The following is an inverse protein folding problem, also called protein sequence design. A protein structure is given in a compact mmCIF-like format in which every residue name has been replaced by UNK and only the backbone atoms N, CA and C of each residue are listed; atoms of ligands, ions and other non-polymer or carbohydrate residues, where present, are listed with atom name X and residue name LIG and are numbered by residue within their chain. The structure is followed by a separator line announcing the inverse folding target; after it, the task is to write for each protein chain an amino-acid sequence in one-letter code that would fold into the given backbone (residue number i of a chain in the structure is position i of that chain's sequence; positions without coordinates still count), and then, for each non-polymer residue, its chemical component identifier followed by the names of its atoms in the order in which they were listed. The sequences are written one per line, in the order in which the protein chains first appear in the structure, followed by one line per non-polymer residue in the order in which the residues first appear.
data_IF_685967354303
#
_entry.id   IF_685967354303
#
_cell.length_a   1.000
_cell.length_b   1.000
_cell.length_c   1.000
_cell.angle_alpha   90.00
_cell.angle_beta   90.00
_cell.angle_gamma   90.00
#
_symmetry.space_group_name_H-M   'P 1'
#
loop_
_entity.id
_entity.type
_entity.pdbx_description
1 polymer ?
#
# COMPACT_ATOMS: atom_id res chain seq x y z
N UNK A 1 -18.10 -5.56 6.35
CA UNK A 1 -17.16 -6.57 5.95
C UNK A 1 -17.47 -8.14 5.74
N UNK A 2 -17.46 -8.43 7.70
CA UNK A 2 -17.52 -9.64 8.51
C UNK A 2 -18.79 -10.58 7.63
N UNK A 3 -19.69 -10.05 7.89
CA UNK A 3 -21.19 -10.40 7.63
C UNK A 3 -21.12 -11.12 5.84
N UNK A 4 -20.55 -10.29 5.09
CA UNK A 4 -21.07 -10.58 3.81
C UNK A 4 -19.81 -11.81 3.12
N UNK A 5 -18.80 -11.78 4.45
CA UNK A 5 -17.55 -13.06 3.91
C UNK A 5 -18.78 -14.63 4.82
N UNK A 6 -19.15 -14.09 5.85
CA UNK A 6 -20.07 -15.19 6.48
C UNK A 6 -20.84 -15.92 5.39
N UNK A 7 -22.02 -15.11 4.92
CA UNK A 7 -22.63 -15.19 4.29
C UNK A 7 -22.43 -15.71 2.47
N UNK A 8 -21.01 -15.76 2.14
CA UNK A 8 -20.81 -15.85 0.87
C UNK A 8 -20.18 -17.69 1.23
N UNK A 9 -19.66 -17.61 1.90
CA UNK A 9 -18.92 -18.64 2.51
C UNK A 9 -20.35 -19.79 2.86
N UNK A 10 -20.95 -19.51 3.35
CA UNK A 10 -22.70 -20.32 3.63
C UNK A 10 -23.59 -20.71 2.73
N UNK A 11 -23.43 -19.87 1.42
CA UNK A 11 -23.79 -20.18 -0.05
C UNK A 11 -23.02 -21.11 -0.57
N UNK A 12 -21.77 -21.00 -0.76
CA UNK A 12 -20.95 -21.87 -1.50
C UNK A 12 -20.98 -23.31 -0.77
N UNK A 13 -21.08 -23.10 0.01
CA UNK A 13 -20.91 -24.95 1.49
C UNK A 13 -22.30 -25.31 1.46
N UNK A 14 -23.31 -24.69 0.91
CA UNK A 14 -24.89 -25.19 0.86
C UNK A 14 -24.65 -26.12 0.10
N UNK A 15 -24.36 -25.93 -0.98
CA UNK A 15 -24.50 -26.47 -2.63
C UNK A 15 -23.29 -26.34 -3.04
N UNK A 16 -22.22 -26.76 -2.33
CA UNK A 16 -20.22 -26.68 -2.97
C UNK A 16 -20.32 -27.71 -4.78
N UNK A 17 -21.33 -28.49 -5.23
CA UNK A 17 -21.20 -29.10 -6.35
C UNK A 17 -21.62 -27.82 -7.35
N UNK A 18 -22.39 -27.13 -7.40
CA UNK A 18 -23.32 -26.61 -7.90
C UNK A 18 -22.11 -25.36 -8.66
N UNK A 19 -20.49 -25.26 -7.99
CA UNK A 19 -19.75 -24.31 -8.12
C UNK A 19 -18.27 -25.35 -8.83
N UNK A 20 -18.28 -26.26 -8.69
CA UNK A 20 -16.87 -26.93 -8.85
C UNK A 20 -16.26 -26.84 -10.74
N UNK A 21 -16.85 -26.63 -11.39
CA UNK A 21 -16.84 -26.58 -12.87
C UNK A 21 -16.09 -25.13 -12.41
N UNK A 22 -17.25 -23.84 -12.30
CA UNK A 22 -17.21 -22.18 -11.99
C UNK A 22 -15.51 -21.83 -11.55
N UNK A 23 -15.22 -22.82 -10.31
CA UNK A 23 -14.11 -22.56 -9.79
C UNK A 23 -12.74 -23.22 -10.95
N UNK A 24 -13.16 -23.92 -11.25
CA UNK A 24 -11.48 -24.61 -12.37
C UNK A 24 -11.88 -23.68 -13.51
N UNK A 25 -12.33 -23.20 -14.22
CA UNK A 25 -12.71 -21.91 -15.16
C UNK A 25 -12.09 -21.06 -14.78
N UNK A 26 -12.35 -19.96 -13.48
CA UNK A 26 -11.96 -19.21 -12.77
C UNK A 26 -10.22 -19.08 -12.47
N UNK A 27 -10.10 -20.56 -11.89
CA UNK A 27 -8.81 -20.81 -11.87
C UNK A 27 -7.26 -21.03 -12.83
N UNK A 28 -8.24 -21.09 -13.87
CA UNK A 28 -6.92 -21.50 -15.62
C UNK A 28 -7.74 -20.35 -15.86
N UNK A 29 -8.41 -18.78 -16.17
CA UNK A 29 -8.30 -17.87 -16.38
C UNK A 29 -7.58 -17.52 -15.23
N UNK A 30 -7.17 -17.02 -14.36
CA UNK A 30 -6.33 -16.67 -13.20
C UNK A 30 -5.23 -17.11 -13.69
N UNK A 31 -4.61 -18.50 -13.89
CA UNK A 31 -3.56 -18.84 -14.44
C UNK A 31 -2.57 -18.62 -15.65
N UNK A 32 -3.93 -17.85 -16.67
CA UNK A 32 -3.53 -17.09 -17.89
C UNK A 32 -3.36 -15.86 -18.02
N UNK A 33 -3.66 -15.37 -16.92
CA UNK A 33 -3.84 -14.06 -16.52
C UNK A 33 -2.69 -12.98 -16.46
N UNK A 34 -2.86 -11.97 -16.37
CA UNK A 34 -1.73 -10.86 -15.95
C UNK A 34 -1.50 -10.50 -14.52
N UNK A 35 -2.49 -10.91 -13.84
CA UNK A 35 -2.00 -10.97 -12.70
C UNK A 35 -1.20 -11.55 -11.69
N UNK A 36 0.13 -10.91 -11.96
CA UNK A 36 1.68 -11.38 -12.08
C UNK A 36 2.55 -10.30 -11.17
N UNK A 37 2.74 -11.55 -9.93
CA UNK A 37 3.96 -10.91 -8.80
C UNK A 37 5.27 -11.08 -8.76
N UNK A 38 5.94 -10.85 -9.09
CA UNK A 38 7.52 -11.18 -9.12
C UNK A 38 7.67 -12.19 -9.87
N UNK A 39 6.91 -12.35 -11.55
CA UNK A 39 7.25 -13.16 -12.18
C UNK A 39 6.15 -14.48 -11.87
N UNK A 40 5.16 -14.45 -11.09
CA UNK A 40 4.56 -15.45 -10.80
C UNK A 40 3.07 -14.94 -10.65
N UNK A 41 2.06 -15.74 -11.64
CA UNK A 41 0.52 -15.70 -11.43
C UNK A 41 0.59 -15.63 -9.43
N UNK A 42 -0.41 -14.52 -8.98
CA UNK A 42 -0.87 -14.09 -7.68
C UNK A 42 -1.61 -15.57 -7.31
N UNK A 43 -1.32 -15.95 -5.89
CA UNK A 43 -1.88 -16.81 -5.24
C UNK A 43 -3.28 -16.06 -5.05
N UNK A 44 -4.92 -16.81 -5.29
CA UNK A 44 -6.24 -16.22 -5.14
C UNK A 44 -6.75 -17.46 -4.05
N UNK A 45 -7.78 -17.48 -4.29
CA UNK A 45 -9.03 -17.84 -3.48
C UNK A 45 -10.16 -17.32 -4.52
N UNK A 46 -11.26 -18.61 -4.15
CA UNK A 46 -12.70 -18.02 -4.95
C UNK A 46 -13.44 -17.33 -3.59
N UNK A 47 -12.60 -16.54 -3.31
CA UNK A 47 -13.46 -15.51 -2.27
C UNK A 47 -12.64 -13.85 -2.66
N UNK A 48 -13.59 -12.81 -2.87
CA UNK A 48 -13.83 -11.60 -2.63
C UNK A 48 -14.04 -11.11 -1.57
N UNK A 49 -13.66 -10.18 -1.16
CA UNK A 49 -14.36 -9.26 -0.07
C UNK A 49 -14.95 -8.03 -0.50
N UNK A 50 -16.40 -8.53 0.03
CA UNK A 50 -17.41 -7.70 -0.12
C UNK A 50 -17.55 -6.51 1.14
N UNK A 51 -18.14 -5.48 0.88
CA UNK A 51 -17.74 -4.07 1.58
C UNK A 51 -18.86 -3.18 1.23
N UNK A 52 -19.87 -2.99 2.67
CA UNK A 52 -20.84 -1.59 2.26
C UNK A 52 -20.75 -0.18 2.29
N UNK A 53 -21.50 0.32 2.05
CA UNK A 53 -21.44 1.68 2.80
C UNK A 53 -21.18 2.31 4.13
N UNK A 54 -20.84 1.58 4.81
CA UNK A 54 -21.09 1.81 6.41
C UNK A 54 -19.14 1.65 6.34
N UNK A 55 -18.59 0.70 5.78
CA UNK A 55 -17.41 0.27 5.30
C UNK A 55 -16.85 1.25 4.88
N UNK A 56 -17.34 1.65 3.30
CA UNK A 56 -16.74 2.63 2.64
C UNK A 56 -16.70 3.90 3.69
N UNK A 57 -17.89 4.61 4.04
CA UNK A 57 -17.58 6.01 5.22
C UNK A 57 -16.22 5.86 6.24
N UNK A 58 -16.06 4.39 6.41
CA UNK A 58 -15.06 4.32 7.49
C UNK A 58 -13.72 4.67 6.42
N UNK A 59 -13.44 4.01 5.39
CA UNK A 59 -12.98 4.36 4.52
C UNK A 59 -12.06 5.34 4.28
N UNK A 60 -13.14 6.83 3.66
CA UNK A 60 -13.38 7.96 3.55
C UNK A 60 -12.27 8.65 4.78
N UNK A 61 -12.91 8.55 5.81
CA UNK A 61 -12.92 9.32 7.10
C UNK A 61 -11.38 8.49 7.31
N UNK A 62 -10.61 7.77 7.47
CA UNK A 62 -9.30 7.08 7.58
C UNK A 62 -8.52 7.92 6.86
N UNK A 63 -9.04 8.12 5.11
CA UNK A 63 -7.87 8.60 4.81
C UNK A 63 -7.77 10.16 4.91
N UNK A 64 -9.32 10.89 4.99
CA UNK A 64 -9.39 12.55 5.62
C UNK A 64 -8.31 12.52 6.88
N UNK A 65 -8.59 11.89 7.58
CA UNK A 65 -7.54 12.06 9.09
C UNK A 65 -6.05 12.05 9.27
N UNK A 66 -5.78 10.52 7.92
CA UNK A 66 -4.36 10.46 7.45
C UNK A 66 -3.53 11.31 6.56
N UNK A 67 -4.41 11.92 5.66
CA UNK A 67 -4.51 13.15 5.10
C UNK A 67 -3.87 14.70 5.66
N UNK A 68 -4.82 14.70 6.77
CA UNK A 68 -4.74 16.22 7.74
C UNK A 68 -3.37 15.81 8.67
N UNK A 69 -3.08 14.68 8.83
CA UNK A 69 -2.02 14.86 9.74
C UNK A 69 -1.01 14.52 8.96
N UNK A 70 -0.81 13.94 8.04
CA UNK A 70 0.25 13.75 7.03
C UNK A 70 0.63 15.38 6.71
N UNK A 71 -0.25 16.15 6.27
CA UNK A 71 0.23 17.65 5.94
C UNK A 71 -0.25 18.73 6.83
N UNK A 72 0.29 18.01 8.06
CA UNK A 72 0.38 18.85 9.10
C UNK A 72 2.02 18.27 9.39
N UNK A 73 2.03 16.97 9.29
CA UNK A 73 3.77 16.89 9.85
C UNK A 73 4.74 16.88 8.61
N UNK A 74 3.70 17.09 7.21
CA UNK A 74 4.70 17.93 6.10
C UNK A 74 5.33 19.35 6.24
N UNK A 75 4.35 20.10 6.97
CA UNK A 75 4.33 21.66 7.20
C UNK A 75 5.21 21.97 8.32
N UNK A 76 5.17 20.69 9.34
CA UNK A 76 6.11 20.97 10.59
C UNK A 76 7.82 20.22 10.25
N UNK A 77 7.82 19.31 9.65
CA UNK A 77 9.03 19.14 9.08
C UNK A 77 9.86 19.73 8.46
N UNK A 78 9.34 20.86 7.40
CA UNK A 78 9.63 21.96 6.49
C UNK A 78 9.83 22.98 7.84
N UNK A 79 9.43 22.92 8.36
CA UNK A 79 9.86 24.47 9.63
C UNK A 79 10.63 24.21 10.77
N UNK A 80 10.79 23.15 11.21
CA UNK A 80 11.30 23.28 12.12
C UNK A 80 12.03 21.65 12.54
N UNK A 81 13.86 21.95 12.16
CA UNK A 81 14.74 21.72 12.15
C UNK A 81 15.04 20.06 13.19
N UNK A 82 14.48 20.92 14.61
CA UNK A 82 14.51 19.41 15.36
C UNK A 82 13.42 18.12 15.53
N UNK A 83 12.41 18.76 14.58
CA UNK A 83 11.45 17.76 14.46
C UNK A 83 11.94 17.43 13.56
N UNK A 84 12.68 17.39 11.97
CA UNK A 84 13.40 16.71 11.19
C UNK A 84 14.14 15.96 12.12
N UNK A 85 15.19 15.92 12.94
CA UNK A 85 16.45 14.43 13.57
C UNK A 85 15.57 13.26 13.49
N UNK A 86 14.04 13.57 14.06
CA UNK A 86 13.42 12.38 14.90
C UNK A 86 13.43 11.00 13.26
N UNK A 87 13.25 11.85 12.48
CA UNK A 87 13.40 10.97 10.90
C UNK A 87 14.58 10.38 10.47
N UNK A 88 16.13 11.30 11.04
CA UNK A 88 17.07 10.23 10.69
C UNK A 88 17.91 10.31 9.45
N UNK A 89 16.96 11.15 8.21
CA UNK A 89 17.13 10.95 7.04
C UNK A 89 18.38 11.33 6.71
N UNK A 90 19.00 11.08 5.76
CA UNK A 90 20.33 11.58 5.07
C UNK A 90 20.02 13.03 4.85
N UNK A 91 21.05 14.02 4.55
CA UNK A 91 21.12 15.47 3.98
C UNK A 91 20.42 14.91 2.49
N UNK A 92 21.17 14.74 1.39
CA UNK A 92 20.03 14.56 0.42
C UNK A 92 18.81 14.23 0.09
N UNK A 93 18.36 13.01 1.11
CA UNK A 93 16.93 12.81 1.31
C UNK A 93 16.22 13.74 1.96
N UNK A 94 16.70 14.96 3.11
CA UNK A 94 16.45 15.97 3.72
C UNK A 94 16.10 17.23 2.60
N UNK A 95 16.73 17.61 1.71
CA UNK A 95 17.04 18.41 0.30
C UNK A 95 15.96 17.99 -0.32
N UNK A 96 15.27 16.85 -1.20
CA UNK A 96 14.59 16.26 -1.47
C UNK A 96 12.97 16.33 -0.96
N UNK A 97 13.26 15.94 0.04
CA UNK A 97 11.29 16.17 0.77
C UNK A 97 11.30 17.40 0.73
N UNK A 98 11.76 18.19 1.23
CA UNK A 98 11.94 19.66 1.23
C UNK A 98 12.04 20.35 0.01
N UNK A 99 12.13 20.19 -0.99
CA UNK A 99 11.78 20.73 -1.95
C UNK A 99 10.28 20.71 -2.20
N UNK A 100 9.78 21.88 -2.62
CA UNK A 100 8.30 21.61 -3.24
C UNK A 100 8.20 21.18 -4.13
N UNK A 101 7.07 20.12 -4.59
CA UNK A 101 6.59 19.02 -5.61
C UNK A 101 5.82 20.14 -6.77
N UNK A 102 4.85 20.72 -6.69
CA UNK A 102 4.16 22.12 -7.23
C UNK A 102 3.24 21.31 -6.95
N UNK A 103 2.90 20.60 -6.14
CA UNK A 103 1.26 20.59 -5.75
C UNK A 103 1.12 20.33 -4.00
N UNK A 104 0.49 20.72 -3.69
CA UNK A 104 -0.35 21.00 -2.03
C UNK A 104 -0.41 19.61 -1.31
N UNK A 105 -0.52 18.29 -2.34
CA UNK A 105 -0.86 17.51 -1.20
C UNK A 105 0.74 16.72 -0.82
N UNK A 106 0.84 16.01 0.44
CA UNK A 106 1.99 15.67 1.02
C UNK A 106 1.90 14.11 0.06
N UNK A 107 1.00 13.29 -0.08
CA UNK A 107 0.84 11.87 -0.62
C UNK A 107 0.15 11.40 -2.06
N UNK A 108 0.76 11.75 -2.65
CA UNK A 108 -0.60 11.77 -3.86
C UNK A 108 -1.16 10.69 -4.13
N UNK A 109 -0.35 9.30 -3.86
CA UNK A 109 -0.56 8.21 -4.12
C UNK A 109 -0.22 7.38 -2.72
N UNK A 110 -1.52 6.94 -2.11
CA UNK A 110 -1.26 6.18 -0.46
C UNK A 110 -2.07 4.73 -1.15
N UNK A 111 -1.29 3.38 0.13
CA UNK A 111 -1.90 2.77 0.50
C UNK A 111 -2.21 2.51 1.55
N UNK A 112 -2.77 2.07 2.12
CA UNK A 112 -3.02 2.31 4.02
C UNK A 112 -3.40 0.65 4.59
N UNK A 113 -2.23 0.37 4.77
CA UNK A 113 -2.80 -1.06 5.35
C UNK A 113 -3.35 -1.40 6.93
N UNK A 114 -4.50 -1.95 6.73
CA UNK A 114 -5.04 -2.15 8.00
C UNK A 114 -5.58 -3.85 8.20
N UNK A 115 -5.57 -3.50 9.56
CA UNK A 115 -6.52 -4.68 10.42
C UNK A 115 -7.82 -4.52 10.57
N UNK A 116 -8.59 -4.66 9.78
CA UNK A 116 -10.33 -4.27 10.04
C UNK A 116 -11.07 -5.36 10.19
N UNK A 117 -11.85 -4.89 11.43
CA UNK A 117 -12.95 -5.40 12.25
C UNK A 117 -13.86 -5.02 11.96
N UNK A 118 -14.37 -3.75 12.05
CA UNK A 118 -16.00 -2.75 11.89
C UNK A 118 -15.52 -1.05 11.70
N UNK A 119 -15.93 -0.49 11.29
CA UNK A 119 -15.87 1.06 11.07
C UNK A 119 -15.04 1.70 12.16
N UNK A 120 -15.43 1.30 13.50
CA UNK A 120 -14.80 1.93 14.92
C UNK A 120 -13.72 1.19 15.07
N UNK A 121 -13.39 -0.39 14.66
CA UNK A 121 -12.16 -0.82 15.50
C UNK A 121 -11.77 -1.45 14.05
N UNK A 122 -10.27 -0.98 14.17
CA UNK A 122 -9.10 -1.27 12.92
C UNK A 122 -8.08 -0.88 13.51
N UNK A 123 -6.55 -1.20 13.20
CA UNK A 123 -5.22 -0.45 13.39
C UNK A 123 -4.58 -0.79 12.75
N UNK A 124 -3.67 0.36 11.73
CA UNK A 124 -2.94 0.10 10.71
C UNK A 124 -1.32 -1.02 11.11
N UNK A 125 -1.17 -1.49 10.02
CA UNK A 125 -0.39 -2.38 9.88
C UNK A 125 1.35 -1.53 9.24
N UNK A 126 0.85 -0.93 8.43
CA UNK A 126 1.79 0.13 7.58
C UNK A 126 1.02 1.08 6.79
N UNK A 127 2.13 2.11 6.01
CA UNK A 127 1.58 2.92 5.52
C UNK A 127 2.66 2.93 4.33
N UNK A 128 1.42 2.58 3.05
CA UNK A 128 2.32 2.16 1.52
C UNK A 128 2.42 3.93 0.97
N UNK A 129 3.38 4.53 0.52
CA UNK A 129 3.33 5.98 -0.01
C UNK A 129 4.33 6.16 -0.97
N UNK A 130 5.53 5.02 -1.60
CA UNK A 130 5.84 5.35 -1.59
C UNK A 130 6.00 4.08 -2.96
N UNK A 131 6.14 3.86 -4.46
CA UNK A 131 6.16 3.03 -4.89
C UNK A 131 4.76 1.84 -4.74
N UNK A 132 3.57 2.41 -4.38
CA UNK A 132 2.58 1.20 -3.60
C UNK A 132 2.08 0.67 -5.45
N UNK A 133 1.78 -0.94 -5.03
CA UNK A 133 1.42 -1.80 -5.84
C UNK A 133 0.50 -2.66 -5.70
N UNK A 134 -0.04 -3.53 -6.57
CA UNK A 134 -1.43 -4.56 -6.66
C UNK A 134 -2.10 -3.66 -6.81
N UNK A 135 -2.65 -2.84 -7.74
CA UNK A 135 -3.63 -2.40 -8.34
C UNK A 135 -3.91 -3.37 -9.35
N UNK A 136 -3.28 -3.56 -10.26
CA UNK A 136 -3.30 -4.72 -11.66
C UNK A 136 -3.76 -6.13 -10.96
N UNK A 137 -3.40 -6.70 -9.66
CA UNK A 137 -3.68 -8.16 -9.46
C UNK A 137 -5.09 -7.99 -9.33
N UNK A 138 -5.19 -6.35 -8.12
CA UNK A 138 -6.88 -6.92 -7.43
C UNK A 138 -7.45 -6.52 -9.06
N UNK A 139 -7.15 -6.04 -9.80
CA UNK A 139 -8.19 -5.55 -10.66
C UNK A 139 -8.64 -6.67 -11.95
N UNK A 140 -7.34 -7.97 -12.03
CA UNK A 140 -7.81 -8.34 -13.12
C UNK A 140 -8.50 -9.32 -12.02
N UNK A 141 -8.16 -9.90 -10.85
CA UNK A 141 -9.08 -10.75 -10.44
C UNK A 141 -10.67 -10.76 -10.08
N UNK A 142 -10.61 -9.12 -9.71
CA UNK A 142 -11.64 -8.65 -9.90
C UNK A 142 -12.68 -8.81 -11.10
N UNK A 143 -11.64 -8.11 -12.41
CA UNK A 143 -12.58 -8.48 -13.59
C UNK A 143 -12.78 -9.48 -13.81
N UNK A 144 -12.00 -10.92 -13.29
CA UNK A 144 -12.25 -12.46 -13.76
C UNK A 144 -13.72 -13.23 -12.88
N UNK A 145 -13.19 -12.42 -11.71
CA UNK A 145 -14.24 -13.11 -10.26
C UNK A 145 -15.97 -12.17 -10.89
N UNK A 146 -16.59 -11.09 -10.84
CA UNK A 146 -17.57 -10.89 -11.36
C UNK A 146 -17.93 -11.76 -12.67
N UNK A 147 -17.11 -12.52 -13.19
CA UNK A 147 -17.86 -13.40 -14.47
C UNK A 147 -18.22 -14.63 -13.93
N UNK A 148 -18.19 -15.07 -12.70
CA UNK A 148 -18.51 -16.57 -12.09
C UNK A 148 -19.93 -16.54 -11.97
N UNK A 149 -20.22 -17.71 -11.92
CA UNK A 149 -21.14 -18.07 -11.49
C UNK A 149 -21.63 -17.85 -9.82
N UNK A 150 -20.70 -18.34 -8.99
CA UNK A 150 -20.73 -18.17 -7.61
C UNK A 150 -20.97 -16.59 -7.38
N UNK A 151 -20.01 -15.89 -8.15
CA UNK A 151 -20.56 -14.32 -7.71
C UNK A 151 -22.12 -13.75 -8.51
N UNK A 152 -22.36 -13.90 -9.57
CA UNK A 152 -23.58 -13.82 -9.86
C UNK A 152 -24.93 -14.50 -8.98
N UNK A 153 -24.83 -15.35 -8.43
CA UNK A 153 -25.55 -16.32 -7.45
C UNK A 153 -25.85 -15.57 -6.39
N UNK A 154 -24.83 -15.00 -5.56
CA UNK A 154 -24.58 -14.39 -4.57
C UNK A 154 -24.99 -12.74 -4.56
N UNK A 155 -24.58 -12.08 -5.38
CA UNK A 155 -24.77 -10.84 -6.09
C UNK A 155 -26.67 -10.42 -5.92
N UNK A 156 -27.31 -11.51 -6.78
CA UNK A 156 -28.39 -11.40 -7.47
C UNK A 156 -28.43 -10.49 -8.30
N UNK A 157 -29.56 -9.74 -7.72
CA UNK A 157 -30.09 -8.13 -8.41
C UNK A 157 -29.61 -7.13 -7.71
N UNK A 158 -28.80 -7.00 -6.60
CA UNK A 158 -28.00 -6.60 -5.89
C UNK A 158 -27.23 -5.55 -6.55
N UNK A 159 -27.19 -4.54 -6.63
CA UNK A 159 -25.95 -3.50 -7.26
C UNK A 159 -24.71 -3.42 -6.51
N UNK A 160 -23.54 -4.09 -7.48
CA UNK A 160 -21.90 -3.77 -6.91
C UNK A 160 -21.29 -3.34 -7.97
N UNK A 161 -19.79 -3.07 -7.72
CA UNK A 161 -19.05 -2.55 -8.11
C UNK A 161 -17.78 -2.54 -7.88
N UNK A 162 -16.98 -3.46 -9.04
CA UNK A 162 -15.35 -3.05 -9.19
C UNK A 162 -14.90 -2.14 -9.20
N UNK A 163 -13.89 -1.51 -8.32
CA UNK A 163 -13.16 -0.17 -8.57
C UNK A 163 -12.21 -0.58 -9.40
N UNK A 164 -11.91 0.52 -10.78
CA UNK A 164 -10.56 -0.09 -11.75
C UNK A 164 -9.60 0.74 -10.71
N UNK A 165 -8.43 0.54 -10.05
CA UNK A 165 -7.52 1.16 -9.31
C UNK A 165 -6.14 1.67 -10.47
N UNK A 166 -6.10 1.10 -11.72
CA UNK A 166 -5.36 1.82 -12.99
C UNK A 166 -5.90 2.84 -13.73
N UNK A 167 -6.84 2.62 -14.32
CA UNK A 167 -7.51 3.82 -14.93
C UNK A 167 -7.78 4.84 -14.62
N UNK A 168 -8.36 4.88 -13.16
CA UNK A 168 -8.57 5.86 -12.44
C UNK A 168 -7.40 6.95 -11.69
N UNK A 169 -6.07 6.26 -11.47
CA UNK A 169 -4.84 7.34 -11.30
C UNK A 169 -4.34 7.70 -12.77
N UNK A 170 -4.77 7.01 -13.80
CA UNK A 170 -4.39 7.48 -15.16
C UNK A 170 -5.09 8.71 -15.51
N UNK A 171 -6.61 8.59 -15.51
CA UNK A 171 -7.68 9.73 -15.54
C UNK A 171 -6.89 11.34 -14.36
N UNK A 172 -6.75 11.15 -13.03
CA UNK A 172 -6.35 11.52 -12.15
C UNK A 172 -4.98 12.39 -12.09
N UNK A 173 -4.62 11.48 -12.14
CA UNK A 173 -2.78 11.57 -12.34
C UNK A 173 -2.46 13.16 -13.61
N UNK A 174 -3.37 12.81 -14.65
CA UNK A 174 -3.01 13.55 -16.13
C UNK A 174 -3.94 14.82 -15.81
N UNK A 175 -5.03 14.34 -15.20
CA UNK A 175 -5.61 16.02 -14.88
C UNK A 175 -5.15 16.91 -13.99
N UNK A 176 -4.39 16.07 -12.91
CA UNK A 176 -3.74 17.11 -12.11
C UNK A 176 -2.15 17.69 -13.07
N UNK A 177 -1.47 17.37 -13.78
CA UNK A 177 -0.80 17.63 -14.52
C UNK A 177 -1.39 18.59 -15.72
N UNK A 178 -2.36 18.51 -16.17
CA UNK A 178 -3.43 19.54 -17.28
C UNK A 178 -3.20 20.69 -16.55
N UNK A 179 -3.80 20.16 -15.27
CA UNK A 179 -4.64 21.90 -14.75
C UNK A 179 -3.06 22.67 -14.24
N UNK A 180 -2.00 21.81 -13.93
CA UNK A 180 -1.24 22.61 -13.35
C UNK A 180 -0.24 23.61 -14.26
N UNK A 181 -0.06 22.87 -15.51
CA UNK A 181 1.20 22.96 -16.18
C UNK A 181 0.36 23.41 -17.53
N UNK A 182 -1.40 23.34 -17.86
CA UNK A 182 -1.79 23.80 -18.79
C UNK A 182 -1.65 23.25 -20.56
N UNK A 183 -0.76 21.75 -20.30
CA UNK A 183 -0.52 21.29 -21.61
C UNK A 183 -0.31 19.73 -21.58
N UNK A 184 -0.60 18.88 -22.13
CA UNK A 184 -0.23 17.58 -21.98
C UNK A 184 0.59 16.83 -21.58
N UNK A 185 0.89 16.03 -20.72
CA UNK A 185 2.11 15.32 -20.53
C UNK A 185 2.45 14.18 -21.39
N UNK A 186 3.56 14.16 -21.71
CA UNK A 186 4.79 13.26 -21.97
C UNK A 186 5.26 12.52 -21.08
N UNK A 187 5.04 11.09 -20.89
CA UNK A 187 4.93 10.50 -19.00
C UNK A 187 5.83 9.48 -19.04
N UNK A 188 6.98 9.28 -18.19
CA UNK A 188 7.41 8.04 -17.71
C UNK A 188 7.43 7.41 -16.82
N UNK A 189 6.91 5.98 -16.44
CA UNK A 189 6.94 5.37 -15.71
C UNK A 189 8.32 5.02 -14.83
N UNK A 190 8.91 5.05 -14.23
CA UNK A 190 10.30 5.08 -13.85
C UNK A 190 10.81 4.08 -12.36
N UNK A 191 11.27 3.12 -13.03
CA UNK A 191 12.22 1.81 -11.70
C UNK A 191 13.00 1.29 -12.12
N UNK A 192 13.64 0.95 -11.28
CA UNK A 192 14.86 -0.32 -11.78
C UNK A 192 14.32 -1.68 -12.33
N UNK A 193 14.99 -1.57 -13.66
CA UNK A 193 14.03 -2.65 -14.31
C UNK A 193 14.77 -4.07 -14.67
N UNK A 194 15.73 -4.47 -13.70
CA UNK A 194 16.82 -5.51 -13.13
C UNK A 194 15.89 -6.47 -12.94
N UNK A 195 14.52 -6.55 -12.41
CA UNK A 195 13.55 -7.15 -12.17
C UNK A 195 12.59 -8.05 -13.47
N UNK A 196 12.94 -7.67 -14.29
CA UNK A 196 12.21 -7.37 -14.93
C UNK A 196 10.79 -6.61 -15.17
N UNK A 197 9.97 -5.58 -16.38
CA UNK A 197 9.20 -5.11 -15.97
C UNK A 197 7.60 -5.73 -15.60
N UNK A 198 7.54 -4.93 -14.72
CA UNK A 198 6.43 -5.83 -13.87
C UNK A 198 5.02 -5.42 -15.14
N UNK A 199 4.05 -6.78 -14.24
CA UNK A 199 2.98 -6.68 -15.56
C UNK A 199 1.86 -5.67 -15.11
N UNK A 200 2.23 -5.08 -14.00
CA UNK A 200 1.32 -3.41 -13.20
C UNK A 200 2.16 -2.23 -14.50
N UNK A 201 3.66 -2.29 -14.58
CA UNK A 201 4.00 -1.24 -14.88
C UNK A 201 3.28 -0.82 -16.59
N UNK A 202 3.35 -2.21 -17.30
CA UNK A 202 2.75 -2.34 -18.78
C UNK A 202 1.18 -2.12 -18.69
N UNK A 203 0.57 -3.02 -17.73
CA UNK A 203 -1.17 -1.85 -17.35
C UNK A 203 -1.21 -0.80 -17.35
N UNK A 204 -0.58 -0.03 -16.50
CA UNK A 204 -0.47 1.21 -16.07
C UNK A 204 -0.05 1.92 -17.83
N UNK A 205 0.87 1.81 -18.46
CA UNK A 205 1.46 2.19 -19.77
C UNK A 205 0.30 1.87 -20.77
N UNK A 206 -0.02 1.00 -21.09
CA UNK A 206 -1.26 0.66 -22.32
C UNK A 206 -2.70 1.49 -21.50
N UNK A 207 -2.98 1.71 -19.98
CA UNK A 207 -3.92 2.71 -19.71
C UNK A 207 -4.04 4.22 -19.78
N UNK A 208 -2.65 4.66 -19.42
CA UNK A 208 -2.51 6.12 -20.19
C UNK A 208 -2.13 6.24 -22.09
N UNK A 209 -1.85 5.11 -22.40
CA UNK A 209 -1.75 5.47 -24.21
C UNK A 209 -3.48 4.82 -25.40
N UNK A 210 -4.11 4.29 -23.92
CA UNK A 210 -5.67 4.23 -24.49
C UNK A 210 -6.16 5.73 -24.26
N UNK A 211 -5.94 6.30 -23.32
CA UNK A 211 -5.97 7.89 -22.85
C UNK A 211 -5.41 9.18 -24.28
N UNK A 212 -4.79 8.19 -24.98
CA UNK A 212 -3.91 9.22 -25.68
C UNK A 212 -2.63 10.05 -25.50
N UNK A 213 -2.02 9.43 -24.73
CA UNK A 213 -0.71 10.11 -23.48
C UNK A 213 0.50 9.16 -24.37
N UNK A 214 1.48 10.07 -24.55
CA UNK A 214 2.79 9.35 -24.79
C UNK A 214 3.27 8.58 -23.74
N UNK A 215 3.62 7.40 -23.67
CA UNK A 215 4.40 6.59 -21.88
C UNK A 215 5.06 5.97 -22.04
N UNK A 216 6.11 6.06 -21.67
CA UNK A 216 7.41 4.85 -21.85
C UNK A 216 7.75 4.31 -20.26
N UNK A 217 7.92 3.17 -20.02
CA UNK A 217 8.59 2.64 -18.82
C UNK A 217 10.24 2.75 -19.23
N UNK A 218 10.67 3.27 -18.00
CA UNK A 218 11.93 3.52 -18.41
C UNK A 218 13.05 3.43 -17.02
N UNK A 219 14.21 2.93 -17.19
CA UNK A 219 15.49 2.68 -15.96
C UNK A 219 15.57 4.12 -16.02
N UNK A 220 15.76 4.42 -14.45
CA UNK A 220 16.57 5.65 -14.54
C UNK A 220 17.63 6.15 -14.91
N UNK A 221 18.75 5.09 -15.34
CA UNK A 221 20.03 5.45 -16.10
C UNK A 221 19.71 5.57 -17.51
N UNK A 222 18.73 5.47 -18.24
CA UNK A 222 18.25 5.61 -19.68
C UNK A 222 17.77 7.08 -19.45
N UNK A 223 17.73 7.85 -18.75
CA UNK A 223 16.72 9.41 -18.68
C UNK A 223 18.24 10.39 -18.38
N UNK A 224 18.30 11.34 -19.34
CA UNK A 224 19.36 12.28 -19.47
C UNK A 224 18.50 13.44 -19.17
N UNK A 225 19.10 14.37 -18.99
CA UNK A 225 19.19 16.01 -18.34
C UNK A 225 20.31 16.50 -18.77
N UNK A 226 19.58 17.83 -19.91
CA UNK A 226 20.22 18.45 -20.77
C UNK A 226 20.67 19.95 -19.58
N UNK A 227 19.89 20.01 -18.63
CA UNK A 227 19.84 21.46 -17.64
C UNK A 227 18.45 21.83 -17.75
N UNK A 228 17.35 21.66 -18.62
CA UNK A 228 16.39 22.23 -19.15
C UNK A 228 15.33 21.40 -19.29
N UNK A 229 15.44 19.91 -20.32
CA UNK A 229 14.44 18.72 -20.26
C UNK A 229 15.16 17.38 -20.11
N UNK A 230 14.04 16.72 -19.07
CA UNK A 230 14.30 15.53 -19.53
C UNK A 230 14.23 14.63 -20.09
N UNK A 231 14.52 13.64 -20.94
CA UNK A 231 14.81 12.65 -21.76
C UNK A 231 14.84 11.56 -21.59
N UNK A 232 13.52 10.70 -22.14
CA UNK A 232 14.05 8.89 -22.46
C UNK A 232 14.37 8.64 -24.02
N UNK A 233 15.56 8.38 -24.50
CA UNK A 233 16.27 8.76 -25.79
C UNK A 233 16.04 10.32 -26.21
N UNK A 234 15.09 10.55 -27.50
CA UNK A 234 14.96 11.65 -28.07
C UNK A 234 13.48 12.48 -27.55
N UNK A 235 12.44 11.59 -26.51
CA UNK A 235 11.41 12.15 -26.30
C UNK A 235 11.60 12.62 -25.18
N UNK A 236 11.21 14.35 -25.17
CA UNK A 236 11.24 14.56 -23.63
C UNK A 236 9.90 14.51 -22.95
N UNK A 237 10.56 14.21 -21.44
CA UNK A 237 9.88 14.21 -20.20
C UNK A 237 9.03 14.64 -19.74
N UNK A 238 7.94 15.23 -19.27
CA UNK A 238 7.33 16.45 -18.84
C UNK A 238 6.92 15.55 -16.81
N UNK A 239 6.20 14.54 -16.74
CA UNK A 239 5.44 14.13 -16.09
C UNK A 239 6.20 12.52 -15.49
N UNK A 240 6.89 12.46 -14.45
CA UNK A 240 7.41 10.90 -14.05
C UNK A 240 6.90 10.31 -12.76
N UNK A 241 5.68 9.60 -13.21
CA UNK A 241 4.98 8.57 -12.32
C UNK A 241 6.22 7.40 -11.43
N UNK A 242 7.26 8.20 -10.89
CA UNK A 242 8.09 7.54 -9.66
C UNK A 242 7.47 6.56 -9.26
N UNK A 243 7.85 5.08 -9.64
CA UNK A 243 7.57 3.57 -9.01
C UNK A 243 9.04 3.51 -8.36
N UNK A 244 9.89 3.81 -8.56
CA UNK A 244 11.12 3.96 -8.22
C UNK A 244 11.47 3.51 -6.51
N UNK A 245 11.14 3.34 -5.92
CA UNK A 245 10.98 2.91 -4.33
C UNK A 245 12.30 4.07 -3.48
N UNK A 246 12.03 4.63 -2.35
CA UNK A 246 13.55 5.60 -2.24
C UNK A 246 14.61 5.52 -1.18
N UNK A 247 14.55 4.16 -0.94
CA UNK A 247 15.32 3.38 -0.33
C UNK A 247 16.32 2.95 -1.12
N UNK A 248 16.18 2.19 -2.34
CA UNK A 248 16.72 1.73 -3.55
C UNK A 248 17.28 2.47 -4.38
N UNK A 249 16.49 3.75 -4.61
CA UNK A 249 16.73 5.04 -5.17
C UNK A 249 18.69 5.18 -4.24
N UNK A 250 18.59 5.45 -3.09
CA UNK A 250 19.28 6.02 -2.32
C UNK A 250 20.73 5.39 -1.83
N UNK A 251 20.15 4.23 -2.57
CA UNK A 251 21.19 2.99 -2.75
C UNK A 251 22.19 3.10 -3.70
N UNK A 252 21.89 3.80 -4.70
CA UNK A 252 21.88 3.94 -6.16
C UNK A 252 21.88 5.57 -6.76
N UNK A 253 22.15 6.50 -5.63
CA UNK A 253 21.55 7.81 -6.24
C UNK A 253 22.61 8.56 -7.97
N UNK A 254 23.96 7.62 -8.11
CA UNK A 254 24.39 7.71 -9.62
C UNK A 254 23.39 7.63 -10.69
N UNK A 255 22.74 6.39 -10.54
CA UNK A 255 21.58 5.92 -11.54
C UNK A 255 20.22 6.78 -12.02
N UNK A 256 20.19 7.43 -10.63
CA UNK A 256 19.18 8.27 -10.81
C UNK A 256 19.69 9.82 -11.04
N UNK A 257 20.94 10.11 -11.02
CA UNK A 257 21.28 11.27 -10.94
C UNK A 257 20.11 12.61 -11.67
N UNK A 258 20.16 12.27 -13.20
CA UNK A 258 19.46 12.71 -14.04
C UNK A 258 17.93 12.96 -13.60
N UNK A 259 17.09 12.64 -13.05
CA UNK A 259 15.51 12.48 -12.45
C UNK A 259 15.57 13.05 -11.55
N UNK A 260 16.56 13.32 -10.44
CA UNK A 260 17.14 13.82 -9.46
C UNK A 260 17.38 15.42 -9.17
N UNK A 261 18.06 15.91 -10.74
CA UNK A 261 18.68 17.03 -11.07
C UNK A 261 17.61 17.37 -11.57
N UNK A 262 16.81 17.16 -12.36
CA UNK A 262 15.25 17.30 -13.26
C UNK A 262 14.65 17.88 -12.42
N UNK A 263 14.18 16.87 -10.86
CA UNK A 263 13.21 17.50 -9.96
C UNK A 263 13.91 18.79 -9.35
N UNK A 264 15.01 18.72 -8.70
CA UNK A 264 15.59 19.68 -8.05
C UNK A 264 15.59 21.09 -9.01
N UNK A 265 15.64 21.17 -10.35
CA UNK A 265 15.33 22.71 -11.03
C UNK A 265 14.35 22.38 -12.01
N UNK A 266 13.00 21.66 -11.22
CA UNK A 266 11.71 22.25 -11.41
C UNK A 266 11.33 22.10 -13.13
N UNK A 267 12.12 20.94 -13.68
CA UNK A 267 11.95 20.87 -14.87
C UNK A 267 10.62 19.29 -15.46
N UNK A 268 10.44 18.63 -14.18
CA UNK A 268 9.33 18.09 -13.92
C UNK A 268 8.34 17.90 -13.57
N UNK A 269 6.94 17.23 -13.56
CA UNK A 269 6.30 16.73 -12.56
C UNK A 269 6.50 15.51 -11.55
N UNK A 270 7.17 15.53 -10.68
CA UNK A 270 7.61 14.23 -9.81
C UNK A 270 6.02 13.47 -8.99
N UNK A 271 4.98 12.44 -9.72
CA UNK A 271 4.05 12.08 -9.08
C UNK A 271 4.73 11.13 -8.35
N UNK A 272 4.42 11.14 -7.16
CA UNK A 272 5.15 10.45 -5.68
C UNK A 272 6.44 10.84 -4.95
N UNK A 273 6.38 12.08 -5.21
CA UNK A 273 7.79 12.79 -4.65
C UNK A 273 8.09 12.50 -3.40
N UNK A 274 9.11 12.93 -3.22
CA UNK A 274 9.76 12.60 -2.15
C UNK A 274 8.94 12.45 -0.88
N UNK A 275 8.91 13.94 -0.13
CA UNK A 275 7.97 14.28 0.67
C UNK A 275 7.26 13.02 0.63
N UNK A 276 6.36 11.95 0.24
CA UNK A 276 5.35 10.87 1.05
C UNK A 276 6.35 10.33 1.52
N UNK A 277 7.60 10.29 1.77
CA UNK A 277 8.34 9.53 2.44
C UNK A 277 8.21 9.43 3.91
N UNK A 278 8.04 11.11 4.21
CA UNK A 278 7.13 11.27 5.77
C UNK A 278 6.56 10.33 6.62
N UNK A 279 5.45 9.90 5.79
CA UNK A 279 4.26 8.78 5.92
C UNK A 279 4.68 7.51 5.66
N UNK A 280 6.03 7.07 4.54
CA UNK A 280 6.21 5.86 4.48
C UNK A 280 7.26 4.98 5.38
N UNK A 281 8.13 5.77 5.61
CA UNK A 281 8.76 5.09 6.49
C UNK A 281 8.79 4.16 8.05
N UNK A 282 9.45 3.26 8.11
CA UNK A 282 9.26 2.40 9.63
C UNK A 282 8.82 3.12 10.77
N UNK A 283 9.52 4.13 11.43
CA UNK A 283 10.09 5.32 12.01
C UNK A 283 8.32 5.62 12.14
N UNK A 284 7.49 6.12 11.02
CA UNK A 284 6.09 6.78 11.23
C UNK A 284 5.43 6.58 12.48
N UNK A 285 5.50 5.54 13.01
CA UNK A 285 4.32 5.41 14.41
C UNK A 285 4.92 5.95 15.77
N UNK A 286 6.50 5.48 15.65
CA UNK A 286 6.99 6.49 16.78
C UNK A 286 7.31 7.56 16.37
N UNK A 287 7.43 8.50 15.62
CA UNK A 287 7.03 9.52 15.51
C UNK A 287 5.59 10.24 15.68
N UNK A 288 4.85 9.75 15.38
CA UNK A 288 3.36 9.85 15.52
C UNK A 288 2.98 9.99 17.01
N UNK A 289 3.15 8.71 17.77
CA UNK A 289 3.67 8.73 19.42
C UNK A 289 4.59 9.45 20.07
N UNK A 290 5.45 10.56 19.29
CA UNK A 290 6.28 11.23 20.01
C UNK A 290 5.78 12.85 20.66
N UNK A 291 5.94 13.08 22.10
CA UNK A 291 5.24 13.83 21.93
C UNK A 291 5.66 15.30 21.65
N UNK A 292 6.22 15.60 21.02
CA UNK A 292 6.47 16.39 19.43
C UNK A 292 5.04 16.91 18.75
N UNK A 293 4.37 15.95 17.96
CA UNK A 293 2.97 15.96 17.80
C UNK A 293 2.12 16.69 18.67
N UNK A 294 1.81 16.43 19.86
CA UNK A 294 1.23 17.10 20.75
C UNK A 294 1.13 18.69 20.18
N UNK A 295 2.10 19.61 20.04
CA UNK A 295 2.33 21.08 19.66
C UNK A 295 1.87 21.44 18.48
N UNK A 296 0.99 20.31 17.62
CA UNK A 296 0.64 20.82 16.74
C UNK A 296 -0.58 19.71 15.79
N UNK A 297 -0.82 18.71 16.40
CA UNK A 297 -1.84 17.87 15.65
C UNK A 297 -3.42 18.47 16.92
N UNK A 298 -4.01 18.00 16.27
CA UNK A 298 -5.22 18.39 17.06
C UNK A 298 -6.08 17.45 18.25
N UNK A 299 -6.27 17.67 18.70
CA UNK A 299 -7.32 16.68 20.06
C UNK A 299 -7.90 15.39 19.17
N UNK A 300 -8.54 15.65 18.13
CA UNK A 300 -9.36 14.47 17.73
C UNK A 300 -8.02 13.54 16.57
N UNK A 301 -6.82 13.89 16.10
CA UNK A 301 -6.01 13.64 15.27
C UNK A 301 -5.01 12.84 16.38
N UNK A 302 -4.87 13.01 17.65
CA UNK A 302 -4.41 12.29 18.90
C UNK A 302 -4.95 11.30 19.20
N UNK A 303 -6.27 11.45 19.53
CA UNK A 303 -7.48 10.45 19.72
C UNK A 303 -7.06 9.35 18.47
N UNK A 304 -7.33 9.98 17.22
CA UNK A 304 -7.51 9.28 16.39
C UNK A 304 -5.76 8.07 16.23
N UNK A 305 -4.55 8.23 16.62
CA UNK A 305 -3.16 7.98 16.60
C UNK A 305 -3.33 7.14 18.09
N UNK A 306 -3.89 7.65 18.98
CA UNK A 306 -3.57 6.36 19.91
C UNK A 306 -4.68 5.51 20.12
N UNK A 307 -5.72 5.34 19.17
CA UNK A 307 -7.15 4.73 19.19
C UNK A 307 -6.29 3.41 17.70
N UNK A 308 -5.40 4.10 16.78
CA UNK A 308 -5.75 3.16 15.49
C UNK A 308 -4.23 3.02 15.44
N UNK A 309 -3.19 3.49 15.93
CA UNK A 309 -2.00 3.32 15.32
C UNK A 309 -1.30 2.67 16.55
N UNK A 310 -0.41 1.40 16.45
CA UNK A 310 0.47 0.65 17.11
C UNK A 310 1.33 1.90 17.99
N UNK A 311 1.21 1.46 19.34
CA UNK A 311 2.07 2.12 20.28
C UNK A 311 3.58 1.47 19.50
N UNK A 312 4.45 2.26 18.79
CA UNK A 312 5.65 1.81 18.73
C UNK A 312 6.95 2.78 18.90
N UNK A 313 7.73 2.44 19.38
CA UNK A 313 9.30 3.24 20.19
C UNK A 313 10.57 2.65 19.32
N UNK A 314 11.60 3.43 19.31
CA UNK A 314 13.08 3.52 18.33
C UNK A 314 13.04 2.58 19.81
N UNK A 315 14.27 1.35 19.55
CA UNK A 315 15.14 0.45 20.47
C UNK A 315 15.97 1.54 21.33
N UNK A 316 15.65 1.16 23.00
CA UNK A 316 16.63 1.80 23.74
C UNK A 316 17.37 0.76 24.00
N UNK A 317 18.85 0.41 24.37
CA UNK A 317 19.35 -0.86 24.76
C UNK A 317 19.79 -0.79 26.41
N UNK A 318 19.10 0.27 26.70
CA UNK A 318 19.48 0.71 27.61
C UNK A 318 18.06 -0.06 28.69
N UNK A 319 17.35 -0.45 28.19
CA UNK A 319 16.00 -1.22 28.71
C UNK A 319 15.67 -2.72 28.38
N UNK A 320 16.25 -3.10 27.75
CA UNK A 320 16.13 -4.94 27.07
C UNK A 320 15.53 -5.04 28.29
N UNK A 321 15.81 -5.85 29.16
CA UNK A 321 15.18 -6.17 30.41
C UNK A 321 13.74 -5.67 30.68
N UNK A 322 13.64 -4.74 30.80
CA UNK A 322 12.05 -4.26 30.36
C UNK A 322 11.39 -4.77 29.82
N UNK A 323 12.15 -4.24 28.55
CA UNK A 323 11.25 -5.48 27.28
C UNK A 323 11.05 -6.26 27.16
N UNK A 324 12.38 -7.52 27.83
CA UNK A 324 11.84 -8.98 28.04
C UNK A 324 10.77 -9.38 29.04
N UNK A 325 10.23 -8.47 29.84
CA UNK A 325 9.56 -8.50 30.61
C UNK A 325 8.07 -8.62 29.51
N UNK A 326 7.37 -7.88 28.85
CA UNK A 326 6.71 -7.84 27.66
C UNK A 326 6.78 -8.24 26.68
N UNK A 327 7.52 -8.91 26.15
CA UNK A 327 8.05 -9.60 24.96
C UNK A 327 7.00 -9.63 24.26
N UNK A 328 5.96 -11.05 24.82
CA UNK A 328 4.46 -11.34 24.05
C UNK A 328 4.10 -10.64 23.66
N UNK A 329 3.89 -9.22 24.04
CA UNK A 329 2.91 -7.85 23.47
C UNK A 329 3.99 -7.36 22.10
N UNK A 330 4.72 -7.34 22.46
CA UNK A 330 6.23 -6.75 21.01
C UNK A 330 6.26 -7.55 20.00
N UNK A 331 6.65 -6.59 18.66
CA UNK A 331 7.02 -6.79 17.47
C UNK A 331 8.27 -6.01 17.27
N UNK A 332 9.23 -6.71 16.92
CA UNK A 332 10.61 -5.86 16.53
C UNK A 332 10.29 -6.36 15.10
N UNK A 333 10.81 -4.58 14.33
CA UNK A 333 10.61 -4.73 12.85
C UNK A 333 12.35 -3.57 12.97
N UNK A 334 13.30 -4.64 12.34
CA UNK A 334 14.22 -4.25 12.02
C UNK A 334 13.97 -3.05 10.67
N UNK A 335 15.21 -1.80 10.84
CA UNK A 335 14.74 -0.95 9.78
C UNK A 335 14.69 -1.62 8.25
N UNK A 336 15.66 -2.25 7.85
CA UNK A 336 16.17 -2.37 6.76
C UNK A 336 15.53 -4.02 5.99
N UNK A 337 14.46 -4.35 6.69
CA UNK A 337 13.28 -5.31 6.54
C UNK A 337 12.21 -5.28 5.32
N UNK A 338 12.52 -5.76 3.78
CA UNK A 338 11.26 -5.50 3.10
C UNK A 338 10.46 -6.56 3.18
N UNK A 339 9.56 -6.59 2.56
CA UNK A 339 8.41 -8.48 2.57
C UNK A 339 8.54 -9.27 4.14
N UNK A 340 8.76 -8.17 5.43
CA UNK A 340 9.09 -9.69 6.40
C UNK A 340 9.91 -9.93 6.96
N UNK A 341 10.88 -9.95 6.19
CA UNK A 341 12.66 -10.27 6.73
C UNK A 341 12.37 -8.99 7.82
N UNK A 342 13.08 -9.57 8.91
CA UNK A 342 13.18 -8.50 10.07
C UNK A 342 12.44 -8.19 11.04
N UNK A 343 11.16 -8.99 10.64
CA UNK A 343 10.22 -8.52 11.71
C UNK A 343 9.84 -9.91 12.68
N UNK A 344 10.48 -9.87 13.88
CA UNK A 344 9.80 -10.93 15.23
C UNK A 344 9.21 -10.78 16.04
N UNK A 345 8.18 -11.72 16.19
CA UNK A 345 7.06 -11.75 17.18
C UNK A 345 7.86 -11.99 18.88
N UNK A 346 7.58 -11.23 19.52
CA UNK A 346 8.44 -11.35 21.04
C UNK A 346 7.81 -12.67 21.69
N UNK A 347 6.39 -13.33 21.35
CA UNK A 347 5.64 -14.16 21.57
C UNK A 347 6.54 -15.64 21.16
N UNK A 348 7.02 -15.65 20.24
CA UNK A 348 7.69 -16.34 19.21
C UNK A 348 9.28 -16.88 19.58
N UNK A 349 9.37 -15.63 20.62
CA UNK A 349 11.07 -15.85 21.28
C UNK A 349 11.14 -16.49 22.95
N UNK A 350 12.47 -17.36 22.82
CA UNK A 350 12.64 -17.38 24.52
C UNK A 350 12.99 -15.63 24.97
N UNK A 351 13.26 -15.82 26.28
CA UNK A 351 13.78 -14.34 27.05
C UNK A 351 14.89 -14.24 26.31
N UNK A 352 16.03 -15.07 26.44
CA UNK A 352 17.19 -14.83 26.14
C UNK A 352 17.91 -14.84 24.54
N UNK A 353 16.83 -15.24 23.72
CA UNK A 353 16.82 -14.87 22.55
C UNK A 353 15.99 -13.48 22.11
N UNK A 354 15.19 -12.78 22.65
CA UNK A 354 14.87 -11.76 22.23
C UNK A 354 15.57 -10.88 22.81
N UNK A 355 16.52 -10.84 23.90
CA UNK A 355 17.26 -9.74 24.22
C UNK A 355 18.75 -10.04 23.63
N UNK A 356 18.84 -11.41 23.15
CA UNK A 356 20.03 -11.40 21.96
C UNK A 356 20.00 -10.75 20.21
N UNK A 357 18.89 -10.81 19.97
CA UNK A 357 18.14 -10.22 18.89
C UNK A 357 18.34 -8.87 18.80
N UNK A 358 17.86 -7.77 20.17
CA UNK A 358 17.82 -6.76 20.33
C UNK A 358 19.85 -6.23 21.11
N UNK A 359 20.11 -6.67 21.24
CA UNK A 359 21.69 -6.26 21.72
C UNK A 359 22.01 -5.98 20.07
N UNK A 360 21.96 -7.41 19.27
CA UNK A 360 22.58 -7.38 18.05
C UNK A 360 21.73 -6.44 16.97
N UNK A 361 20.61 -5.59 17.45
CA UNK A 361 19.89 -4.70 16.53
C UNK A 361 20.61 -3.51 16.53
N UNK A 362 20.05 -2.72 15.18
CA UNK A 362 20.47 -1.51 15.00
C UNK A 362 19.68 -0.66 16.17
N UNK A 363 20.65 0.49 16.37
CA UNK A 363 19.89 1.23 17.41
C UNK A 363 18.30 2.38 16.73
N UNK A 364 18.44 1.68 15.33
CA UNK A 364 17.22 2.39 14.67
C UNK A 364 15.79 0.76 15.04
N UNK A 365 15.97 0.07 15.18
CA UNK A 365 15.19 -0.90 15.16
C UNK A 365 14.00 -0.61 16.32
N UNK A 366 12.93 -0.82 15.29
CA UNK A 366 11.52 -0.64 16.31
C UNK A 366 11.04 -1.53 17.11
N UNK A 367 10.18 -1.41 18.32
CA UNK A 367 9.66 -1.94 18.99
C UNK A 367 7.98 -1.55 18.97
N UNK A 368 7.43 -2.54 18.29
CA UNK A 368 5.83 -2.39 18.31
C UNK A 368 4.48 -3.28 18.99
N UNK A 369 4.18 -2.49 19.65
CA UNK A 369 2.70 -3.23 20.49
C UNK A 369 2.26 -3.70 19.45
N UNK A 370 1.78 -5.31 19.58
CA UNK A 370 1.99 -6.39 19.03
C UNK A 370 0.19 -6.35 18.38
N UNK A 371 0.04 -6.63 17.17
CA UNK A 371 -1.80 -6.45 17.23
C UNK A 371 -2.44 -8.00 16.84
N UNK A 372 -3.42 -8.26 17.42
CA UNK A 372 -3.94 -9.72 17.07
C UNK A 372 -5.14 -9.41 16.56
N UNK A 373 -5.04 -9.56 15.07
CA UNK A 373 -6.07 -9.52 13.90
C UNK A 373 -7.10 -10.47 14.63
N UNK A 374 -8.97 -10.26 14.17
CA UNK A 374 -9.42 -11.65 14.34
C UNK A 374 -9.37 -12.45 12.86
N UNK A 375 -9.00 -13.71 12.76
CA UNK A 375 -9.42 -14.30 11.17
C UNK A 375 -10.83 -14.07 10.59
N UNK A 376 -10.73 -14.21 9.75
CA UNK A 376 -11.69 -14.61 8.43
C UNK A 376 -11.65 -15.62 7.71
N UNK A 377 -13.00 -16.49 7.68
CA UNK A 377 -13.33 -17.35 6.37
C UNK A 377 -13.40 -16.58 5.28
N UNK A 378 -12.44 -18.33 4.83
CA UNK A 378 -11.85 -17.78 3.52
C UNK A 378 -11.89 -18.88 2.77
N UNK A 379 -13.49 -19.44 1.48
CA UNK A 379 -13.30 -20.09 0.56
C UNK A 379 -11.90 -20.84 -0.26
N UNK A 380 -11.38 -21.65 0.10
CA UNK A 380 -10.75 -22.19 -0.93
C UNK A 380 -11.45 -23.52 -2.06
N UNK A 381 -10.05 -23.78 -2.56
CA UNK A 381 -10.71 -24.61 -3.61
C UNK A 381 -9.86 -25.54 -4.19
N UNK A 382 -9.37 -26.93 -3.51
CA UNK A 382 -8.50 -27.94 -3.79
C UNK A 382 -9.17 -28.61 -4.72
N UNK A 383 -8.23 -29.55 -5.11
CA UNK A 383 -8.20 -31.10 -5.86
C UNK A 383 -9.81 -31.28 -6.13
N UNK A 384 -10.74 -30.47 -6.65
CA UNK A 384 -11.67 -30.37 -6.82
C UNK A 384 -13.19 -29.93 -5.40
N UNK A 385 -12.77 -29.55 -4.77
CA UNK A 385 -13.39 -29.74 -3.01
C UNK A 385 -13.40 -27.99 -2.43
N UNK A 386 -14.34 -27.47 -2.24
CA UNK A 386 -14.37 -26.76 -1.15
C UNK A 386 -14.01 -26.65 0.21
N UNK A 387 -13.21 -25.64 0.70
CA UNK A 387 -12.59 -25.74 1.83
C UNK A 387 -12.82 -24.22 2.45
N UNK A 388 -13.10 -24.81 3.89
CA UNK A 388 -13.13 -23.09 4.77
C UNK A 388 -11.97 -22.69 5.64
N UNK A 389 -10.95 -21.95 5.01
CA UNK A 389 -10.09 -21.80 6.41
C UNK A 389 -10.00 -20.32 6.71
N UNK A 390 -9.53 -20.18 8.19
CA UNK A 390 -9.44 -18.70 8.82
C UNK A 390 -8.24 -18.48 8.09
N UNK A 391 -8.31 -16.83 7.57
CA UNK A 391 -7.15 -15.97 7.06
C UNK A 391 -7.10 -14.88 8.12
N UNK A 392 -6.52 -14.36 8.17
CA UNK A 392 -6.34 -12.88 8.62
C UNK A 392 -6.01 -11.77 7.29
N UNK A 393 -7.08 -11.04 6.91
CA UNK A 393 -7.02 -10.02 6.52
C UNK A 393 -5.99 -8.44 6.37
N UNK A 394 -5.56 -8.31 5.34
CA UNK A 394 -4.94 -7.20 5.57
C UNK A 394 -5.66 -6.29 4.38
N UNK A 395 -6.11 -5.05 4.86
CA UNK A 395 -6.61 -4.32 3.70
C UNK A 395 -6.03 -2.80 3.26
N UNK A 396 -5.57 -2.59 2.34
CA UNK A 396 -4.53 -2.14 1.54
C UNK A 396 -5.56 -1.12 1.04
N UNK A 397 -6.21 0.25 2.02
CA UNK A 397 -6.79 1.38 1.12
C UNK A 397 -6.26 1.98 0.12
N UNK A 398 -6.52 2.51 -1.16
CA UNK A 398 -5.83 3.08 -1.69
C UNK A 398 -6.80 4.52 -1.92
N UNK A 399 -5.78 5.24 -1.59
CA UNK A 399 -6.31 7.09 -1.98
C UNK A 399 -5.39 8.02 -3.03
N UNK A 400 -5.95 8.44 -3.93
CA UNK A 400 -5.49 8.99 -4.93
C UNK A 400 -5.91 10.23 -4.81
N UNK A 401 -4.89 11.42 -4.75
CA UNK A 401 -5.01 12.42 -4.43
C UNK A 401 -6.14 13.17 -3.54
N UNK A 402 -5.82 12.69 -2.18
CA UNK A 402 -6.15 12.22 -1.21
C UNK A 402 -8.00 11.95 -0.71
N UNK A 403 -8.26 11.23 -2.28
CA UNK A 403 -9.46 10.63 -2.41
C UNK A 403 -10.07 9.05 -2.06
N UNK A 404 -10.51 8.59 -1.33
CA UNK A 404 -10.69 6.99 -1.25
C UNK A 404 -11.10 6.61 -3.34
N UNK A 405 -10.19 5.63 -3.73
CA UNK A 405 -9.92 4.28 -4.52
C UNK A 405 -10.62 3.14 -4.79
N UNK A 406 -10.22 2.71 -3.60
CA UNK A 406 -10.87 1.07 -3.40
C UNK A 406 -9.99 0.83 -2.25
N UNK A 407 -9.86 -0.59 -2.29
CA UNK A 407 -9.27 -1.82 -1.38
C UNK A 407 -8.32 -2.90 -2.44
N UNK A 408 -7.65 -2.95 -1.73
CA UNK A 408 -6.68 -4.45 -2.22
C UNK A 408 -6.44 -5.47 -0.83
N UNK A 409 -6.48 -6.32 -0.90
CA UNK A 409 -6.39 -7.42 0.28
C UNK A 409 -6.08 -8.93 0.02
N UNK A 410 -4.92 -8.90 0.95
CA UNK A 410 -4.47 -9.99 1.64
C UNK A 410 -4.52 -10.79 2.31
N UNK A 411 -4.91 -11.98 2.37
CA UNK A 411 -5.61 -13.20 2.94
C UNK A 411 -4.33 -13.78 3.24
N UNK A 412 -3.67 -13.65 4.79
CA UNK A 412 -2.83 -14.66 5.26
C UNK A 412 -2.98 -15.81 6.14
N UNK A 413 -2.57 -16.88 6.46
CA UNK A 413 -2.78 -17.61 7.63
C UNK A 413 -1.77 -16.81 8.31
N UNK A 414 -2.43 -17.64 9.82
CA UNK A 414 -1.39 -16.66 11.01
C UNK A 414 0.13 -17.18 10.79
N UNK A 415 1.10 -16.80 11.18
CA UNK A 415 2.57 -16.58 11.00
C UNK A 415 3.23 -16.38 9.76
N UNK A 416 2.19 -16.55 8.49
CA UNK A 416 2.46 -16.59 7.22
C UNK A 416 3.23 -14.98 7.03
N UNK A 417 4.50 -14.84 6.48
CA UNK A 417 4.67 -13.65 5.75
C UNK A 417 4.06 -13.03 4.74
N UNK A 418 3.93 -11.38 4.32
CA UNK A 418 2.94 -11.06 2.82
C UNK A 418 3.32 -11.70 1.64
N UNK A 419 4.66 -12.15 1.57
CA UNK A 419 4.88 -12.90 0.15
C UNK A 419 4.23 -14.11 0.19
N UNK A 420 3.74 -14.78 0.44
CA UNK A 420 2.62 -16.16 0.32
C UNK A 420 1.60 -15.96 0.86
N UNK A 421 0.77 -14.64 0.71
CA UNK A 421 -0.59 -13.91 1.16
C UNK A 421 -1.14 -14.51 -0.18
N UNK A 422 -2.77 -14.75 0.36
CA UNK A 422 -3.83 -14.70 -0.70
C UNK A 422 -3.72 -13.57 -1.52
N UNK A 423 -4.26 -13.26 -2.41
CA UNK A 423 -5.19 -11.90 -3.46
C UNK A 423 -6.31 -12.05 -3.18
N UNK A 424 -7.12 -10.94 -2.68
CA UNK A 424 -8.16 -10.93 -2.99
C UNK A 424 -9.34 -10.06 -3.28
N UNK A 425 -9.79 -10.02 -4.24
CA UNK A 425 -10.26 -8.88 -5.10
C UNK A 425 -11.44 -8.38 -4.25
N UNK A 426 -11.60 -7.01 -4.65
CA UNK A 426 -12.97 -6.05 -3.78
C UNK A 426 -14.20 -6.01 -4.76
N UNK A 427 -14.99 -5.96 -4.04
CA UNK A 427 -16.56 -5.42 -4.53
C UNK A 427 -16.94 -4.62 -3.60
N UNK A 428 -17.27 -3.83 -3.62
CA UNK A 428 -18.53 -3.31 -3.64
C UNK A 428 -19.92 -2.87 -3.59
N UNK A 429 -20.74 -3.28 -2.81
CA UNK A 429 -21.74 -3.30 -2.51
C UNK A 429 -22.64 -1.93 -2.19
N UNK A 430 -23.71 -1.65 -3.21
CA UNK A 430 -24.00 0.08 -3.83
C UNK A 430 -25.92 0.40 -3.16
N UNK A 431 -26.16 -1.71 -2.79
CA UNK A 431 -27.49 -1.22 -2.06
C UNK A 431 -28.30 -2.16 -2.96
N UNK A 432 -29.76 -2.35 -2.46
CA UNK A 432 -30.77 -3.67 -2.91
C UNK A 432 -30.97 -4.26 -1.46
N UNK A 433 -32.00 -5.35 -1.35
CA UNK A 433 -32.21 -6.14 -0.25
C UNK A 433 -30.64 -6.86 -0.03
N UNK A 434 -30.64 -6.34 1.54
CA UNK A 434 -29.55 -6.87 2.04
C UNK A 434 -30.20 -8.11 2.71
N UNK A 435 -29.70 -9.39 2.25
CA UNK A 435 -29.97 -10.70 2.11
C UNK A 435 -29.76 -10.63 4.07
#
# INVERSE_FOLDING_TARGET
MREYAKKYVEQIMSQPQDYVEDARDFFQKVNRSRAIYHGKVVKTSMQAVFYGEKDRRAFEEVGKMMMSIGNKIAKEYEKNPEFRKLYGFSPLLEQLILKDPGYSMTVPMARYDIFYEEPENFVFCELNTDGSSAMNEDNVLGKLFIQTKVYRDFVGQNKTVHHDLIEEWVLKSTALFEKLKGHRPNIAIVDFLESGTSAEFEAFQEAYKRKGYFTVIADPKELDFDGEHLYYKDDVIHMVYRRLVTGEMMGDIKRAKPLIDAYLADKIMLLGGFRSQLMHTKRIFAILHHPFCRKFLSGEELDFIEKHIPETQILDKTKLKEYSRKKDDLVIKAEDGYGGKGIFFGEDLSSEDFIRILEDASEHTLLQKRIRPKPMPVINFRENHFTVEPMIWIIGIFYYLEKFQGIYTRGAKEGIIAQDAYSLPHIEWMGGNEK
#
